data_IF_964491606323
#
_entry.id   IF_964491606323
#
_cell.length_a   1.000
_cell.length_b   1.000
_cell.length_c   1.000
_cell.angle_alpha   90.00
_cell.angle_beta   90.00
_cell.angle_gamma   90.00
#
_symmetry.space_group_name_H-M   'P 1'
#
loop_
_entity.id
_entity.type
_entity.pdbx_description
1 polymer ?
#
# COMPACT_ATOMS: atom_id res chain seq x y z
N UNK A 1 26.18 -7.15 31.66
CA UNK A 1 25.87 -5.87 31.30
C UNK A 1 25.22 -5.84 29.88
N UNK A 2 23.60 -5.76 30.08
CA UNK A 2 23.17 -5.44 29.22
C UNK A 2 22.38 -4.22 29.16
N UNK A 3 22.95 -3.01 28.18
CA UNK A 3 22.38 -1.78 28.09
C UNK A 3 20.49 -2.39 27.29
N UNK A 4 19.70 -1.34 28.70
CA UNK A 4 18.16 -1.55 27.51
C UNK A 4 18.67 -0.42 26.85
N UNK A 5 17.77 -0.14 25.62
CA UNK A 5 17.41 1.02 24.78
C UNK A 5 16.11 1.32 24.17
N UNK A 6 16.15 2.44 24.32
CA UNK A 6 15.00 3.18 24.05
C UNK A 6 15.31 4.45 22.48
N UNK A 7 14.70 3.64 21.53
CA UNK A 7 14.75 4.43 20.01
C UNK A 7 13.44 4.85 19.95
N UNK A 8 14.02 6.53 19.81
CA UNK A 8 13.00 7.41 19.17
C UNK A 8 13.17 7.61 17.79
N UNK A 9 12.70 7.06 16.89
CA UNK A 9 12.94 7.08 15.67
C UNK A 9 12.11 8.74 14.89
N UNK A 10 11.13 8.96 15.49
CA UNK A 10 10.33 10.47 15.11
C UNK A 10 9.89 10.93 16.46
N UNK A 11 10.61 12.73 16.44
CA UNK A 11 9.56 13.17 17.37
C UNK A 11 9.82 14.56 16.90
N UNK A 12 8.27 15.19 17.11
CA UNK A 12 8.69 16.75 17.15
C UNK A 12 8.54 17.22 18.17
N UNK A 13 9.42 18.61 18.44
CA UNK A 13 9.76 19.10 19.81
C UNK A 13 9.07 20.80 19.28
N UNK A 14 8.41 21.34 20.29
CA UNK A 14 8.05 22.79 19.94
C UNK A 14 9.13 23.60 21.14
N UNK A 15 9.66 24.27 20.94
CA UNK A 15 9.90 25.51 21.59
C UNK A 15 9.57 26.91 21.89
N UNK A 16 8.63 26.94 22.41
CA UNK A 16 7.97 28.30 23.17
C UNK A 16 7.10 28.67 21.73
N UNK A 17 5.96 29.19 22.47
CA UNK A 17 4.88 29.78 21.80
C UNK A 17 5.27 30.83 20.42
N UNK A 18 6.34 30.32 19.48
CA UNK A 18 6.81 31.02 18.12
C UNK A 18 6.85 30.39 17.27
N UNK A 19 6.59 30.27 15.78
CA UNK A 19 6.48 29.63 14.41
C UNK A 19 7.25 28.94 14.70
N UNK A 20 8.59 28.61 14.94
CA UNK A 20 10.16 27.99 14.99
C UNK A 20 9.57 26.65 15.00
N UNK A 21 9.14 25.92 13.74
CA UNK A 21 9.56 24.12 14.32
C UNK A 21 10.44 23.37 13.44
N UNK A 22 11.59 23.43 14.73
CA UNK A 22 12.81 22.81 14.35
C UNK A 22 12.50 21.22 13.95
N UNK A 23 12.22 20.51 12.61
CA UNK A 23 12.14 19.63 12.73
C UNK A 23 13.69 18.37 13.32
N UNK A 24 13.96 18.24 14.58
CA UNK A 24 14.49 17.49 14.29
C UNK A 24 14.90 15.93 14.07
N UNK A 25 15.05 15.93 12.59
CA UNK A 25 15.70 14.83 11.95
C UNK A 25 16.53 14.25 12.53
N UNK A 26 16.63 13.85 13.84
CA UNK A 26 18.32 12.61 14.51
C UNK A 26 17.58 11.53 14.90
N UNK A 27 18.25 10.82 14.41
CA UNK A 27 18.06 8.93 14.78
C UNK A 27 18.95 9.76 16.72
N UNK A 28 18.13 9.74 17.50
CA UNK A 28 18.98 9.30 18.78
C UNK A 28 18.57 8.70 19.16
N UNK A 29 19.89 8.00 19.63
CA UNK A 29 19.91 6.52 20.39
C UNK A 29 20.37 7.03 21.91
N UNK A 30 19.38 7.34 22.76
CA UNK A 30 19.36 7.59 23.97
C UNK A 30 19.86 6.08 24.85
N UNK A 31 20.80 6.79 25.37
CA UNK A 31 21.36 5.39 26.34
C UNK A 31 21.25 5.74 27.32
N UNK A 32 20.80 5.30 28.44
CA UNK A 32 20.36 5.84 29.52
C UNK A 32 19.51 7.07 30.07
N UNK A 33 18.59 6.64 31.33
CA UNK A 33 17.43 7.29 31.79
C UNK A 33 17.78 8.92 31.78
N UNK A 34 19.21 9.34 32.68
CA UNK A 34 20.18 10.28 33.00
C UNK A 34 19.70 11.13 31.67
N UNK A 35 19.61 10.60 30.44
CA UNK A 35 19.59 11.44 29.56
C UNK A 35 18.19 11.90 28.48
N UNK A 36 17.43 11.05 29.17
CA UNK A 36 15.81 12.18 28.77
C UNK A 36 15.86 13.19 30.09
N UNK A 37 16.11 13.31 30.97
CA UNK A 37 16.32 14.78 31.95
C UNK A 37 17.45 15.35 32.02
N UNK A 38 18.41 15.13 31.12
CA UNK A 38 19.23 16.40 30.52
C UNK A 38 19.03 16.51 28.86
N UNK A 39 17.51 16.14 28.54
CA UNK A 39 17.11 16.02 27.04
C UNK A 39 16.08 17.10 27.42
N UNK A 40 15.18 17.21 28.55
CA UNK A 40 14.41 18.39 29.41
C UNK A 40 14.90 19.39 30.52
N UNK A 41 16.39 19.19 31.00
CA UNK A 41 16.54 19.78 31.85
C UNK A 41 16.74 21.50 31.63
N UNK A 42 16.62 22.37 30.24
CA UNK A 42 17.10 23.59 30.16
C UNK A 42 15.89 24.10 30.01
N UNK A 43 14.55 23.93 29.73
CA UNK A 43 13.70 25.17 29.44
C UNK A 43 12.22 24.26 29.90
N UNK A 44 11.21 24.83 30.78
CA UNK A 44 10.26 24.71 31.29
C UNK A 44 8.75 24.72 30.34
N UNK A 45 9.04 25.06 29.37
CA UNK A 45 8.06 25.44 28.07
C UNK A 45 7.84 24.34 26.98
N UNK A 46 8.97 23.43 27.26
CA UNK A 46 8.97 22.59 26.12
C UNK A 46 8.01 21.37 25.77
N UNK A 47 7.28 21.59 24.61
CA UNK A 47 6.42 20.49 24.18
C UNK A 47 6.88 19.51 23.28
N UNK A 48 6.82 17.92 23.58
CA UNK A 48 7.07 17.34 22.93
C UNK A 48 5.93 16.72 22.62
N UNK A 49 5.92 15.77 20.82
CA UNK A 49 4.50 15.28 20.53
C UNK A 49 5.21 13.98 19.33
N UNK A 50 4.51 12.83 20.51
CA UNK A 50 5.19 11.48 20.21
C UNK A 50 4.13 10.85 18.93
N UNK A 51 4.03 10.02 18.22
CA UNK A 51 3.00 9.48 17.68
C UNK A 51 3.05 7.75 18.67
N UNK A 52 2.12 7.38 18.99
CA UNK A 52 1.74 6.22 19.54
C UNK A 52 2.33 5.09 18.54
N UNK A 53 3.08 5.22 17.62
CA UNK A 53 3.92 4.21 17.14
C UNK A 53 5.23 4.15 17.93
N UNK A 54 5.28 4.89 18.94
CA UNK A 54 7.31 5.01 19.41
C UNK A 54 7.50 4.27 20.41
N UNK A 55 6.67 3.51 21.52
CA UNK A 55 6.77 2.89 22.48
C UNK A 55 6.82 1.12 22.79
N UNK A 56 8.13 0.72 22.40
CA UNK A 56 8.60 -0.16 22.12
C UNK A 56 8.74 -0.50 23.88
N UNK A 57 7.66 -1.11 25.00
CA UNK A 57 8.51 -1.87 25.78
C UNK A 57 8.77 -3.21 26.20
N UNK A 58 10.17 -3.86 26.65
CA UNK A 58 10.48 -4.94 26.97
C UNK A 58 10.46 -5.01 29.19
N UNK A 59 9.28 -4.82 29.60
CA UNK A 59 10.08 -4.75 31.29
C UNK A 59 9.85 -5.89 31.65
N UNK A 60 11.31 -6.23 32.26
CA UNK A 60 11.14 -6.87 33.67
C UNK A 60 11.77 -5.80 34.70
N UNK A 61 10.47 -5.95 35.58
CA UNK A 61 10.78 -5.48 36.76
C UNK A 61 11.48 -3.99 36.59
N UNK A 62 11.11 -3.06 36.98
CA UNK A 62 11.16 -1.70 37.99
C UNK A 62 10.16 -0.50 37.66
N UNK A 63 9.69 -0.28 38.51
CA UNK A 63 8.16 1.09 38.22
C UNK A 63 8.84 1.97 37.56
N UNK A 64 8.03 2.72 36.91
CA UNK A 64 8.11 3.83 36.10
C UNK A 64 6.40 4.10 36.03
N UNK A 65 6.27 5.35 36.09
CA UNK A 65 4.76 5.83 35.92
C UNK A 65 4.75 6.73 34.73
N UNK A 66 4.25 6.64 33.34
CA UNK A 66 3.84 7.66 32.17
C UNK A 66 2.38 7.98 32.79
N UNK A 67 1.78 9.65 32.71
CA UNK A 67 0.47 10.09 32.26
C UNK A 67 0.24 9.93 31.08
N UNK A 68 -0.80 9.56 30.23
CA UNK A 68 -0.77 9.39 29.09
C UNK A 68 -2.39 10.48 29.07
N UNK A 69 -2.41 11.26 28.47
CA UNK A 69 -3.90 12.16 28.60
C UNK A 69 -4.52 12.01 26.69
N UNK A 70 -5.67 11.15 27.08
CA UNK A 70 -6.88 11.10 25.89
C UNK A 70 -7.60 12.41 25.74
N UNK A 71 -7.83 12.85 24.42
CA UNK A 71 -8.66 14.25 23.80
C UNK A 71 -9.81 13.61 23.67
N UNK A 72 -10.92 13.62 24.24
CA UNK A 72 -12.48 13.35 23.61
C UNK A 72 -12.45 13.93 22.22
N UNK A 73 -13.45 13.30 21.36
CA UNK A 73 -13.86 13.45 20.21
C UNK A 73 -14.70 14.60 20.23
N UNK A 74 -14.91 15.71 19.61
CA UNK A 74 -16.09 16.51 19.19
C UNK A 74 -16.55 16.10 18.04
N UNK A 75 -17.67 15.97 18.40
CA UNK A 75 -18.87 15.02 17.33
C UNK A 75 -19.41 16.64 16.45
N UNK A 76 -18.93 17.14 15.30
CA UNK A 76 -20.23 18.31 14.58
C UNK A 76 -19.73 17.77 13.12
N UNK A 77 -20.69 17.14 12.68
CA UNK A 77 -20.97 17.04 10.73
C UNK A 77 -19.42 16.93 9.82
N UNK A 78 -19.99 16.06 8.94
CA UNK A 78 -18.95 15.43 7.94
C UNK A 78 -17.25 14.84 8.16
N UNK A 79 -17.46 14.24 7.50
CA UNK A 79 -16.44 12.32 7.64
C UNK A 79 -16.09 11.83 8.52
N UNK A 80 -16.43 10.44 8.66
CA UNK A 80 -16.46 9.66 10.42
C UNK A 80 -14.72 9.12 9.89
N UNK A 81 -13.90 9.52 10.38
CA UNK A 81 -13.03 8.72 10.59
C UNK A 81 -12.68 9.45 12.71
N UNK A 82 -12.54 8.65 13.19
CA UNK A 82 -12.18 8.83 14.84
C UNK A 82 -10.65 8.20 14.59
N UNK A 83 -10.17 9.35 15.40
CA UNK A 83 -8.11 8.90 15.93
C UNK A 83 -8.06 9.35 16.91
N UNK A 84 -7.48 7.92 17.96
CA UNK A 84 -7.24 8.04 19.22
C UNK A 84 -5.66 8.60 19.29
N UNK A 85 -5.48 9.72 19.96
CA UNK A 85 -3.86 10.26 19.79
C UNK A 85 -3.09 11.04 21.62
N UNK A 86 -2.33 10.46 22.14
CA UNK A 86 -1.35 10.37 23.15
C UNK A 86 -0.77 11.78 23.43
N UNK A 87 -0.95 12.80 24.50
CA UNK A 87 -0.30 14.12 24.88
C UNK A 87 0.16 13.68 26.18
N UNK A 88 1.67 14.28 26.22
CA UNK A 88 2.69 13.59 27.44
C UNK A 88 3.19 15.44 27.58
N UNK A 89 2.34 15.55 29.11
CA UNK A 89 3.05 16.56 29.64
C UNK A 89 3.67 16.89 30.89
N UNK A 90 4.70 17.59 31.20
CA UNK A 90 5.41 17.80 32.27
C UNK A 90 4.44 18.28 33.54
N UNK A 91 3.66 19.34 33.40
CA UNK A 91 2.72 19.91 34.12
C UNK A 91 1.78 19.36 35.21
N UNK A 92 2.47 18.93 36.41
CA UNK A 92 1.85 18.82 37.83
C UNK A 92 2.56 17.29 38.74
N UNK A 93 4.05 17.78 38.86
CA UNK A 93 4.61 17.01 39.97
C UNK A 93 4.65 17.98 41.21
N UNK A 94 3.53 18.16 41.89
CA UNK A 94 3.87 18.70 43.25
C UNK A 94 3.31 17.76 44.42
N UNK A 95 4.40 16.91 44.75
CA UNK A 95 4.58 16.68 46.29
C UNK A 95 3.30 15.98 47.40
N UNK A 96 3.51 14.15 46.58
CA UNK A 96 2.63 14.10 47.67
C UNK A 96 4.18 12.51 47.74
N UNK A 97 4.26 12.44 49.34
CA UNK A 97 4.83 10.76 49.72
C UNK A 97 3.89 9.82 50.07
N UNK A 98 4.44 8.82 49.52
CA UNK A 98 3.94 7.27 50.03
C UNK A 98 2.64 7.04 48.62
N UNK A 99 2.37 5.40 49.11
CA UNK A 99 2.28 4.68 47.43
C UNK A 99 0.94 4.34 47.09
N UNK A 100 0.42 3.93 45.90
CA UNK A 100 -0.76 3.63 45.11
C UNK A 100 -0.31 2.98 43.25
N UNK A 101 -0.69 2.39 43.23
CA UNK A 101 -0.73 2.12 41.88
C UNK A 101 -2.43 2.61 41.58
N UNK A 102 -2.18 3.82 41.04
CA UNK A 102 -3.63 4.44 40.17
C UNK A 102 -3.11 5.03 38.66
N UNK A 103 -3.61 4.40 37.48
CA UNK A 103 -3.85 5.37 36.12
C UNK A 103 -5.10 6.13 36.45
N UNK A 104 -5.07 7.65 36.95
CA UNK A 104 -6.23 8.34 36.89
C UNK A 104 -6.09 9.32 35.34
N UNK A 105 -7.76 8.61 34.81
CA UNK A 105 -8.36 8.96 33.87
C UNK A 105 -8.37 10.51 33.77
N UNK A 106 -7.61 11.56 33.20
CA UNK A 106 -8.46 12.68 32.89
C UNK A 106 -8.98 13.35 32.04
N UNK A 107 -10.45 13.73 32.37
CA UNK A 107 -11.58 13.99 31.47
C UNK A 107 -11.36 15.35 31.64
N UNK A 108 -11.03 15.89 30.49
CA UNK A 108 -11.01 17.25 30.44
C UNK A 108 -12.48 18.25 29.71
N UNK A 109 -13.57 17.94 30.57
CA UNK A 109 -14.39 18.99 30.29
C UNK A 109 -13.96 20.35 30.36
N UNK A 110 -14.37 21.44 29.49
CA UNK A 110 -13.80 22.61 29.46
C UNK A 110 -13.78 23.53 28.28
N UNK A 111 -14.75 24.35 28.00
CA UNK A 111 -14.80 25.45 26.90
C UNK A 111 -13.25 26.37 27.40
N UNK A 112 -12.79 25.90 25.97
CA UNK A 112 -11.82 26.54 25.59
C UNK A 112 -11.64 27.37 23.63
N UNK A 113 -11.20 28.29 23.57
CA UNK A 113 -11.06 28.56 22.55
C UNK A 113 -9.70 28.77 21.86
N UNK A 114 -8.57 27.76 22.14
CA UNK A 114 -7.62 27.01 21.48
C UNK A 114 -8.00 26.09 21.41
N UNK A 115 -9.42 25.55 21.02
CA UNK A 115 -9.74 24.24 20.51
C UNK A 115 -9.37 24.01 18.58
N UNK A 116 -10.38 25.13 18.23
CA UNK A 116 -10.10 25.21 16.81
C UNK A 116 -8.48 25.48 16.00
N UNK A 117 -7.71 26.06 17.00
CA UNK A 117 -6.59 26.56 15.96
C UNK A 117 -6.07 25.63 16.54
N UNK A 118 -5.30 24.21 17.51
CA UNK A 118 -5.19 23.32 17.48
C UNK A 118 -5.30 21.99 16.46
N UNK A 119 -6.68 22.12 16.29
CA UNK A 119 -7.55 21.17 15.51
C UNK A 119 -6.71 21.02 14.08
N UNK A 120 -6.95 22.88 13.96
CA UNK A 120 -5.99 22.93 12.56
C UNK A 120 -4.96 22.78 12.39
N UNK A 121 -3.86 23.31 13.32
CA UNK A 121 -2.30 23.28 13.49
C UNK A 121 -2.39 21.34 13.64
N UNK A 122 -3.04 20.82 13.89
CA UNK A 122 -3.32 19.03 14.06
C UNK A 122 -3.47 18.32 12.74
N UNK A 123 -4.60 19.26 12.00
CA UNK A 123 -4.92 18.92 10.59
C UNK A 123 -3.46 19.43 9.85
N UNK A 124 -3.05 20.38 9.57
CA UNK A 124 -1.90 20.89 9.40
C UNK A 124 -0.38 19.70 9.57
N UNK A 125 -0.65 18.75 10.57
CA UNK A 125 0.27 18.31 11.25
C UNK A 125 0.35 16.92 10.70
N UNK A 126 -1.06 16.30 10.65
CA UNK A 126 -1.56 15.48 9.99
C UNK A 126 -1.27 15.22 8.54
N UNK A 127 -1.93 16.42 7.77
CA UNK A 127 -1.25 16.67 6.39
C UNK A 127 -0.10 16.45 6.34
N UNK A 128 0.76 16.91 7.28
CA UNK A 128 2.63 16.34 7.06
C UNK A 128 2.77 15.29 7.28
N UNK A 129 2.49 14.48 8.25
CA UNK A 129 2.64 13.09 8.48
C UNK A 129 1.58 11.95 7.78
N UNK A 130 0.53 12.10 7.11
CA UNK A 130 -0.12 11.61 5.68
C UNK A 130 1.20 11.62 4.82
N UNK A 131 2.15 12.05 4.49
CA UNK A 131 3.30 11.59 3.58
C UNK A 131 4.14 10.96 4.22
N UNK A 132 3.33 9.51 4.46
CA UNK A 132 3.93 8.22 4.47
C UNK A 132 4.75 7.71 3.37
N UNK A 133 6.04 7.97 3.48
CA UNK A 133 7.30 7.72 2.39
C UNK A 133 6.81 6.54 1.60
N UNK A 134 6.34 5.55 2.47
CA UNK A 134 6.34 3.99 1.95
C UNK A 134 4.94 3.36 2.22
N UNK A 135 4.82 2.56 1.03
CA UNK A 135 3.89 2.20 0.54
C UNK A 135 2.98 1.38 2.57
N UNK A 136 1.93 1.63 2.57
CA UNK A 136 1.42 0.88 3.46
C UNK A 136 0.89 -0.45 3.80
N UNK A 137 1.80 -1.42 3.96
CA UNK A 137 1.86 -2.75 3.68
C UNK A 137 0.39 -3.40 4.85
N UNK A 138 0.17 -4.29 4.19
CA UNK A 138 -1.15 -5.14 4.85
C UNK A 138 -0.55 -5.62 6.32
N UNK A 139 0.46 -6.06 6.62
CA UNK A 139 0.89 -6.73 7.59
C UNK A 139 1.73 -5.65 8.61
N UNK A 140 1.42 -4.24 8.01
CA UNK A 140 1.92 -3.16 9.06
C UNK A 140 1.75 -3.29 10.31
N UNK A 141 1.90 -2.93 11.50
CA UNK A 141 1.66 -3.26 13.04
C UNK A 141 0.62 -2.16 13.36
N UNK A 142 0.98 -1.10 12.43
CA UNK A 142 -0.34 0.45 12.65
C UNK A 142 -1.34 0.23 11.74
N UNK A 143 -1.35 -0.76 10.96
CA UNK A 143 -2.99 -1.25 10.72
C UNK A 143 -4.04 -1.36 11.60
N UNK A 144 -4.61 -0.69 12.36
CA UNK A 144 -5.28 -0.92 13.01
C UNK A 144 -6.62 -1.25 13.40
N UNK A 145 -7.82 -1.88 13.88
CA UNK A 145 -9.27 -2.07 13.97
C UNK A 145 -9.50 -2.26 15.25
N UNK A 146 -9.91 -1.43 15.92
CA UNK A 146 -10.69 -1.37 17.20
C UNK A 146 -9.65 -1.91 18.27
N UNK A 147 -8.36 -1.53 18.15
CA UNK A 147 -7.13 -1.58 19.34
C UNK A 147 -6.52 -3.57 18.73
N UNK A 148 -7.19 -3.94 17.91
CA UNK A 148 -6.54 -5.51 17.32
C UNK A 148 -5.81 -4.88 15.98
N UNK A 149 -4.81 -5.97 15.68
CA UNK A 149 -3.55 -6.00 14.86
C UNK A 149 -4.84 -6.19 13.32
N UNK A 150 -5.19 -5.43 12.47
CA UNK A 150 -6.03 -5.83 10.99
C UNK A 150 -5.00 -7.06 9.96
N UNK A 151 -3.89 -7.25 10.58
CA UNK A 151 -3.71 -8.48 10.32
C UNK A 151 -3.65 -9.93 10.48
N UNK A 152 -3.98 -9.71 11.79
CA UNK A 152 -4.45 -11.41 12.55
C UNK A 152 -5.54 -11.78 11.95
N UNK A 153 -6.41 -11.00 11.95
CA UNK A 153 -7.52 -11.32 11.20
C UNK A 153 -7.38 -11.80 10.18
N UNK A 154 -6.78 -10.88 8.95
CA UNK A 154 -6.01 -11.11 7.84
C UNK A 154 -5.88 -12.61 7.61
N UNK A 155 -4.63 -12.69 8.44
CA UNK A 155 -3.84 -13.87 8.69
C UNK A 155 -5.05 -14.75 8.86
N UNK A 156 -5.22 -15.18 9.86
CA UNK A 156 -6.19 -16.14 10.06
C UNK A 156 -7.44 -16.61 9.12
N UNK A 157 -7.65 -15.47 8.45
CA UNK A 157 -8.87 -16.04 7.45
C UNK A 157 -8.00 -16.28 5.91
N UNK A 158 -6.86 -15.93 6.09
CA UNK A 158 -6.22 -16.03 4.82
C UNK A 158 -5.54 -17.87 4.61
N UNK A 159 -4.72 -17.96 6.09
CA UNK A 159 -4.59 -19.76 6.46
C UNK A 159 -5.51 -20.41 6.14
N UNK A 160 -6.93 -20.28 6.15
CA UNK A 160 -7.95 -21.15 6.06
C UNK A 160 -7.61 -21.13 4.16
N UNK A 161 -7.47 -20.80 3.56
CA UNK A 161 -6.97 -21.08 1.94
C UNK A 161 -5.96 -21.70 1.62
N UNK A 162 -4.93 -22.17 2.89
CA UNK A 162 -4.06 -23.21 2.64
C UNK A 162 -4.21 -23.87 2.32
N UNK A 163 -5.25 -25.24 2.42
CA UNK A 163 -6.23 -25.95 2.06
C UNK A 163 -6.68 -26.26 1.22
N UNK A 164 -7.10 -27.30 0.07
CA UNK A 164 -8.13 -27.25 -1.11
C UNK A 164 -8.96 -26.71 -1.01
N UNK A 165 -9.72 -25.68 -1.38
CA UNK A 165 -10.92 -25.28 -1.50
C UNK A 165 -12.35 -26.45 -2.03
N UNK A 166 -13.41 -26.17 -1.22
CA UNK A 166 -14.60 -26.77 -2.21
C UNK A 166 -15.40 -25.77 -3.03
N UNK A 167 -15.25 -24.46 -2.94
CA UNK A 167 -16.29 -23.69 -3.23
C UNK A 167 -15.34 -22.26 -3.50
N UNK A 168 -15.68 -21.78 -4.45
CA UNK A 168 -15.15 -20.39 -4.63
C UNK A 168 -15.74 -19.49 -3.47
N UNK A 169 -16.81 -19.50 -3.04
CA UNK A 169 -17.78 -18.76 -1.75
C UNK A 169 -16.50 -18.75 -0.96
N UNK A 170 -15.56 -19.65 -0.39
CA UNK A 170 -14.76 -19.98 0.41
C UNK A 170 -13.47 -18.81 0.29
N UNK A 171 -13.30 -18.38 -0.84
CA UNK A 171 -12.58 -17.11 -0.81
C UNK A 171 -13.42 -15.68 -0.58
N UNK A 172 -14.60 -15.83 -0.91
CA UNK A 172 -15.67 -14.65 -0.64
C UNK A 172 -15.79 -14.44 0.95
N UNK A 173 -15.87 -15.49 1.63
CA UNK A 173 -16.07 -15.40 2.97
C UNK A 173 -14.76 -14.63 3.74
N UNK A 174 -13.77 -15.45 3.31
CA UNK A 174 -12.55 -14.44 3.32
C UNK A 174 -12.35 -13.63 3.41
N UNK A 175 -12.78 -12.64 1.93
CA UNK A 175 -12.63 -11.57 2.54
C UNK A 175 -13.34 -10.45 2.99
N UNK A 176 -14.36 -11.44 2.87
CA UNK A 176 -15.79 -10.37 4.11
C UNK A 176 -15.18 -10.47 5.41
N UNK A 177 -14.39 -11.17 5.77
CA UNK A 177 -13.61 -11.01 7.22
C UNK A 177 -13.37 -10.03 7.30
N UNK A 178 -12.49 -9.27 6.78
CA UNK A 178 -11.63 -8.23 6.94
C UNK A 178 -11.83 -6.94 5.97
N UNK A 179 -12.81 -7.22 5.07
CA UNK A 179 -12.54 -6.01 4.31
C UNK A 179 -14.86 -6.03 3.93
N UNK A 180 -15.33 -4.31 3.88
CA UNK A 180 -16.51 -4.17 3.43
C UNK A 180 -16.76 -4.65 1.70
N UNK A 181 -16.01 -5.74 1.52
CA UNK A 181 -17.03 -5.87 0.40
C UNK A 181 -17.93 -7.24 0.01
N UNK A 182 -19.04 -6.61 -0.65
CA UNK A 182 -19.76 -7.77 -0.14
C UNK A 182 -20.42 -8.87 -1.80
N UNK A 183 -20.05 -7.61 -3.20
CA UNK A 183 -20.28 -8.68 -4.02
C UNK A 183 -19.18 -8.89 -5.21
N UNK A 184 -19.60 -9.87 -5.42
CA UNK A 184 -18.81 -11.26 -5.88
C UNK A 184 -18.54 -11.54 -7.22
N UNK A 185 -19.59 -10.70 -7.87
CA UNK A 185 -20.51 -11.52 -9.02
C UNK A 185 -19.50 -11.71 -10.39
N UNK A 186 -18.64 -11.05 -10.65
CA UNK A 186 -17.40 -11.49 -11.79
C UNK A 186 -16.95 -12.68 -11.30
N UNK A 187 -16.90 -12.81 -10.16
CA UNK A 187 -15.78 -13.46 -9.39
C UNK A 187 -16.58 -15.19 -9.46
N UNK A 188 -17.70 -15.17 -9.06
CA UNK A 188 -19.00 -16.33 -9.12
C UNK A 188 -19.09 -16.53 -11.06
N UNK A 189 -19.50 -15.78 -11.57
CA UNK A 189 -19.62 -16.32 -12.77
C UNK A 189 -17.78 -17.00 -13.64
N UNK A 190 -17.01 -15.89 -13.07
CA UNK A 190 -15.99 -17.27 -13.81
C UNK A 190 -15.96 -18.29 -13.39
N UNK A 191 -16.18 -18.46 -12.02
CA UNK A 191 -15.69 -19.77 -11.30
C UNK A 191 -16.93 -21.03 -11.80
N UNK A 192 -18.51 -20.48 -11.64
CA UNK A 192 -19.11 -21.35 -11.89
C UNK A 192 -19.86 -21.41 -13.61
N UNK A 193 -19.71 -20.14 -14.56
CA UNK A 193 -19.91 -20.38 -15.48
C UNK A 193 -19.16 -20.37 -16.77
N UNK A 194 -18.12 -20.25 -16.47
CA UNK A 194 -16.42 -20.10 -17.25
C UNK A 194 -15.55 -20.75 -17.32
N UNK A 195 -15.13 -20.94 -16.23
CA UNK A 195 -14.04 -22.51 -15.79
C UNK A 195 -15.05 -23.45 -16.20
N UNK A 196 -13.81 -24.61 -17.09
CA UNK A 196 -14.25 -25.76 -17.14
C UNK A 196 -14.49 -26.34 -16.00
N UNK A 197 -14.36 -27.84 -15.98
CA UNK A 197 -14.33 -28.33 -14.40
C UNK A 197 -12.83 -28.90 -14.04
N UNK A 198 -11.98 -29.48 -14.67
CA UNK A 198 -10.47 -29.47 -14.43
C UNK A 198 -9.75 -28.58 -13.77
N UNK A 199 -9.98 -26.99 -15.04
CA UNK A 199 -9.30 -26.03 -14.48
C UNK A 199 -10.17 -25.14 -13.18
N UNK A 200 -11.08 -25.53 -13.03
CA UNK A 200 -11.65 -24.77 -11.52
C UNK A 200 -11.22 -25.58 -10.71
N UNK A 201 -11.18 -26.93 -10.68
CA UNK A 201 -10.75 -27.71 -9.31
C UNK A 201 -9.30 -27.24 -9.47
N UNK A 202 -8.47 -27.27 -10.16
CA UNK A 202 -7.22 -26.92 -10.15
C UNK A 202 -6.63 -25.75 -9.31
N UNK A 203 -7.70 -24.88 -10.15
CA UNK A 203 -7.53 -23.26 -9.25
C UNK A 203 -8.34 -23.43 -7.92
N UNK A 204 -8.92 -24.34 -7.46
CA UNK A 204 -9.41 -24.40 -6.16
C UNK A 204 -8.53 -24.79 -5.05
N UNK A 205 -8.12 -26.15 -5.35
CA UNK A 205 -7.10 -27.09 -5.30
C UNK A 205 -5.44 -26.48 -4.93
N UNK A 206 -4.95 -25.78 -6.28
CA UNK A 206 -3.76 -25.47 -5.98
C UNK A 206 -3.58 -24.24 -6.04
N UNK A 207 -4.09 -23.61 -7.04
CA UNK A 207 -3.74 -21.89 -7.38
C UNK A 207 -4.23 -21.11 -6.47
N UNK A 208 -5.56 -21.07 -5.73
CA UNK A 208 -5.38 -19.89 -5.49
C UNK A 208 -4.62 -20.55 -3.37
N UNK A 209 -4.54 -21.85 -2.96
CA UNK A 209 -3.65 -22.40 -1.88
C UNK A 209 -1.82 -21.80 -2.42
N UNK A 210 -1.79 -21.71 -3.73
CA UNK A 210 -0.94 -20.86 -3.42
C UNK A 210 -0.47 -19.57 -3.15
N UNK A 211 -1.68 -18.87 -4.23
CA UNK A 211 -1.84 -17.42 -3.93
C UNK A 211 -1.78 -16.56 -2.53
N UNK A 212 -2.73 -17.93 -1.66
CA UNK A 212 -2.56 -17.44 -0.19
C UNK A 212 -0.82 -17.80 0.68
N UNK A 213 -0.36 -18.42 0.44
CA UNK A 213 0.95 -18.93 0.38
C UNK A 213 1.90 -17.67 0.30
N UNK A 214 1.91 -17.39 -1.10
CA UNK A 214 2.76 -15.75 -1.07
C UNK A 214 2.42 -15.07 -0.23
N UNK A 215 0.88 -14.39 0.13
CA UNK A 215 0.52 -13.47 0.69
C UNK A 215 0.63 -13.77 2.46
N UNK A 216 0.92 -14.70 2.73
CA UNK A 216 1.54 -15.42 4.15
C UNK A 216 2.52 -15.20 4.44
N UNK A 217 3.58 -15.40 3.13
CA UNK A 217 5.12 -15.20 3.20
C UNK A 217 5.71 -13.60 3.05
N UNK A 218 4.67 -12.74 2.84
CA UNK A 218 4.68 -11.77 2.70
C UNK A 218 6.12 -10.96 3.94
N UNK A 219 5.72 -11.16 4.93
CA UNK A 219 6.52 -10.41 5.81
C UNK A 219 7.81 -10.90 5.99
N UNK A 220 8.40 -12.17 5.47
CA UNK A 220 9.98 -13.03 5.52
C UNK A 220 10.24 -12.48 4.04
N UNK A 221 9.40 -12.03 2.83
CA UNK A 221 9.92 -12.02 1.86
C UNK A 221 10.00 -10.46 1.19
N UNK A 222 9.21 -9.57 2.12
CA UNK A 222 9.07 -8.42 1.62
C UNK A 222 9.86 -7.61 2.47
N UNK A 223 11.12 -7.73 3.19
CA UNK A 223 11.52 -7.34 4.51
C UNK A 223 11.82 -5.73 4.46
N UNK A 224 12.42 -5.16 3.48
CA UNK A 224 12.32 -3.69 3.12
C UNK A 224 11.39 -2.66 2.97
N UNK A 225 11.10 -1.63 3.29
CA UNK A 225 10.00 -1.05 3.26
C UNK A 225 10.06 -0.35 1.81
N UNK A 226 8.83 -0.66 1.23
CA UNK A 226 8.81 -0.21 0.11
C UNK A 226 8.20 1.41 -0.46
N UNK A 227 9.21 2.13 -1.12
CA UNK A 227 9.00 3.92 -0.97
C UNK A 227 7.92 3.85 -2.43
N UNK A 228 7.20 5.12 -1.78
CA UNK A 228 6.37 5.59 -2.71
C UNK A 228 6.93 6.50 -3.55
N UNK A 229 6.83 6.29 -5.26
CA UNK A 229 7.42 7.49 -5.87
C UNK A 229 6.20 8.36 -6.35
N UNK A 230 6.56 9.39 -5.48
CA UNK A 230 5.77 10.39 -5.13
C UNK A 230 5.83 11.45 -6.76
N UNK A 231 4.96 12.02 -6.95
CA UNK A 231 4.44 13.09 -7.74
C UNK A 231 5.38 14.58 -7.51
N UNK A 232 6.12 14.24 -8.84
CA UNK A 232 7.05 15.80 -8.48
C UNK A 232 8.91 14.97 -8.64
N UNK A 233 8.90 14.03 -7.60
CA UNK A 233 10.05 13.45 -7.85
C UNK A 233 10.67 12.23 -8.53
N UNK A 234 12.18 12.29 -9.18
CA UNK A 234 11.91 11.00 -9.76
C UNK A 234 12.72 9.95 -8.60
N UNK A 235 12.72 8.78 -9.37
CA UNK A 235 13.05 7.35 -8.18
C UNK A 235 12.98 6.30 -8.95
N UNK A 236 13.37 5.18 -8.35
CA UNK A 236 13.37 4.05 -8.91
C UNK A 236 13.19 2.41 -8.03
N UNK A 237 12.03 1.82 -7.78
CA UNK A 237 12.25 0.30 -7.28
C UNK A 237 12.38 -0.86 -8.38
N UNK A 238 13.20 -1.59 -7.40
CA UNK A 238 13.11 -2.92 -8.29
C UNK A 238 13.21 -4.02 -7.26
N UNK A 239 12.45 -4.56 -7.63
CA UNK A 239 11.75 -5.66 -6.67
C UNK A 239 12.20 -7.34 -7.66
N UNK A 240 12.31 -8.41 -7.19
CA UNK A 240 11.41 -9.67 -7.75
C UNK A 240 10.54 -9.94 -7.81
N UNK A 241 10.17 -10.58 -9.59
CA UNK A 241 8.79 -11.18 -9.45
C UNK A 241 7.92 -11.54 -8.23
N UNK A 242 8.86 -12.65 -7.70
CA UNK A 242 8.41 -13.38 -6.18
C UNK A 242 7.40 -12.26 -5.34
N UNK A 243 8.46 -10.86 -5.33
CA UNK A 243 7.94 -10.27 -4.44
C UNK A 243 6.55 -9.38 -4.90
N UNK A 244 7.11 -9.24 -6.68
CA UNK A 244 5.68 -9.15 -7.76
C UNK A 244 4.35 -9.93 -6.73
N UNK A 245 4.41 -10.77 -7.46
CA UNK A 245 3.55 -12.12 -6.91
C UNK A 245 2.78 -11.95 -5.74
N UNK A 246 3.34 -11.63 -4.66
CA UNK A 246 3.47 -11.83 -3.12
C UNK A 246 2.05 -10.01 -2.95
N UNK A 247 2.42 -9.07 -3.68
CA UNK A 247 1.99 -7.82 -3.87
C UNK A 247 0.41 -7.83 -4.49
N UNK A 248 0.64 -8.89 -5.77
CA UNK A 248 -0.47 -8.85 -6.55
C UNK A 248 -1.35 -9.78 -5.50
N UNK A 249 -1.26 -10.91 -4.96
CA UNK A 249 -1.69 -11.98 -4.41
C UNK A 249 -2.49 -11.10 -3.08
N UNK A 250 -1.92 -10.26 -2.47
CA UNK A 250 -2.28 -9.35 -1.68
C UNK A 250 -3.10 -8.22 -2.25
N UNK A 251 -3.33 -7.95 -3.29
CA UNK A 251 -4.33 -7.00 -4.13
C UNK A 251 -5.60 -7.87 -4.40
N UNK A 252 -5.66 -9.52 -5.13
CA UNK A 252 -6.05 -10.09 -5.01
C UNK A 252 -7.37 -10.36 -3.75
N UNK A 253 -6.65 -10.54 -2.70
CA UNK A 253 -7.07 -10.56 -1.28
C UNK A 253 -7.74 -9.43 -0.83
N UNK A 254 -7.96 -8.39 -1.52
CA UNK A 254 -7.99 -6.60 -1.12
C UNK A 254 -7.28 -6.44 0.23
N UNK A 255 -6.33 -6.57 0.77
CA UNK A 255 -5.54 -6.80 2.04
C UNK A 255 -4.95 -4.98 1.90
N UNK A 256 -5.05 -4.62 1.00
CA UNK A 256 -4.05 -2.92 1.24
C UNK A 256 -5.19 -2.35 2.14
N UNK A 257 -5.14 -1.61 2.85
CA UNK A 257 -5.73 -0.74 4.19
C UNK A 257 -5.90 0.65 3.06
N UNK A 258 -7.60 0.82 3.35
CA UNK A 258 -7.99 2.20 2.51
C UNK A 258 -7.40 2.42 0.98
N UNK A 259 -7.38 1.36 0.09
CA UNK A 259 -6.74 1.21 -1.26
C UNK A 259 -8.08 0.73 -2.64
N UNK A 260 -9.44 0.44 -1.63
CA UNK A 260 -10.76 0.21 -2.53
C UNK A 260 -10.55 1.43 -3.27
N UNK A 261 -10.73 2.68 -3.31
CA UNK A 261 -11.26 3.97 -3.76
C UNK A 261 -9.46 4.20 -4.67
N UNK A 262 -9.03 5.09 -5.02
CA UNK A 262 -8.46 6.14 -5.79
C UNK A 262 -8.40 7.22 -4.12
N UNK A 263 -7.43 7.12 -3.89
CA UNK A 263 -6.75 7.87 -2.27
C UNK A 263 -5.80 8.97 -2.90
N UNK A 264 -5.92 10.10 -2.23
CA UNK A 264 -4.73 10.94 -2.62
C UNK A 264 -3.47 10.44 -2.88
N UNK A 265 -3.66 10.71 -4.43
CA UNK A 265 -2.92 10.65 -5.64
C UNK A 265 -2.12 9.08 -5.92
N UNK A 266 -2.69 8.24 -5.04
CA UNK A 266 -2.63 6.87 -5.31
C UNK A 266 -3.75 6.01 -5.95
N UNK A 267 -3.49 5.42 -7.27
CA UNK A 267 -4.54 4.25 -8.26
C UNK A 267 -5.04 3.29 -6.76
N UNK A 268 -6.22 2.98 -6.91
CA UNK A 268 -6.97 1.86 -6.00
C UNK A 268 -6.42 0.32 -6.77
N UNK A 269 -5.66 -0.99 -5.86
CA UNK A 269 -5.19 -1.62 -6.51
C UNK A 269 -5.97 -2.97 -5.76
N UNK A 270 -6.89 -2.74 -4.89
CA UNK A 270 -7.38 -3.83 -4.24
C UNK A 270 -8.72 -4.54 -5.64
N UNK A 271 -8.92 -5.68 -5.66
CA UNK A 271 -9.40 -6.17 -6.77
C UNK A 271 -11.07 -6.53 -6.66
N UNK A 272 -11.44 -5.45 -5.21
CA UNK A 272 -13.06 -5.42 -5.35
C UNK A 272 -13.93 -5.08 -5.88
N UNK A 273 -13.35 -3.95 -6.48
CA UNK A 273 -14.63 -2.94 -7.81
C UNK A 273 -14.05 -4.21 -8.98
N UNK A 274 -13.16 -5.09 -9.24
CA UNK A 274 -13.48 -5.63 -10.06
C UNK A 274 -14.15 -7.34 -10.08
N UNK A 275 -14.23 -7.47 -8.86
CA UNK A 275 -14.99 -8.48 -8.23
C UNK A 275 -16.88 -8.17 -8.43
N UNK A 276 -16.86 -7.00 -7.93
CA UNK A 276 -18.53 -6.82 -8.25
C UNK A 276 -18.80 -6.38 -9.30
N UNK A 277 -18.25 -6.25 -10.68
CA UNK A 277 -18.65 -5.83 -12.03
C UNK A 277 -19.48 -7.09 -12.60
N UNK A 278 -20.41 -6.89 -13.74
CA UNK A 278 -21.41 -7.59 -14.31
C UNK A 278 -21.12 -7.19 -15.92
N UNK A 279 -19.97 -7.65 -16.49
CA UNK A 279 -19.59 -7.50 -17.82
C UNK A 279 -18.67 -8.69 -18.38
N UNK A 280 -18.98 -9.21 -19.63
CA UNK A 280 -18.26 -10.46 -20.77
C UNK A 280 -16.39 -9.98 -20.03
N UNK A 281 -16.01 -8.73 -20.86
CA UNK A 281 -14.98 -8.46 -20.43
C UNK A 281 -14.39 -8.61 -19.21
N UNK A 282 -15.02 -8.16 -17.72
CA UNK A 282 -14.31 -8.33 -16.22
C UNK A 282 -14.16 -9.33 -16.32
N UNK A 283 -14.94 -10.80 -16.76
CA UNK A 283 -14.52 -11.64 -16.45
C UNK A 283 -13.48 -12.30 -17.41
N UNK A 284 -13.30 -11.97 -18.50
CA UNK A 284 -12.15 -12.23 -19.34
C UNK A 284 -10.88 -11.29 -18.64
N UNK A 285 -10.96 -10.45 -18.00
CA UNK A 285 -9.75 -9.42 -17.44
C UNK A 285 -9.33 -10.57 -15.85
N UNK A 286 -10.59 -10.93 -15.49
CA UNK A 286 -10.15 -12.33 -14.42
C UNK A 286 -9.51 -13.30 -14.63
N UNK A 287 -9.64 -14.11 -16.42
CA UNK A 287 -9.27 -15.10 -16.74
C UNK A 287 -7.53 -14.67 -16.71
N UNK A 288 -7.19 -13.62 -17.23
CA UNK A 288 -5.76 -12.97 -17.68
C UNK A 288 -5.41 -13.19 -15.84
N UNK A 289 -5.82 -12.71 -14.93
CA UNK A 289 -4.82 -12.32 -13.55
C UNK A 289 -4.79 -13.98 -13.13
N UNK A 290 -5.73 -14.90 -13.01
CA UNK A 290 -5.79 -16.11 -12.66
C UNK A 290 -4.76 -16.41 -13.68
N UNK A 291 -4.72 -16.44 -14.42
CA UNK A 291 -3.70 -17.41 -15.43
C UNK A 291 -2.64 -17.13 -14.99
N UNK A 292 -2.18 -15.45 -14.42
CA UNK A 292 -0.77 -15.65 -14.37
C UNK A 292 -0.75 -16.24 -13.06
N UNK A 293 -1.47 -16.32 -11.64
CA UNK A 293 -1.12 -16.89 -10.45
C UNK A 293 -0.96 -18.43 -11.43
N UNK A 294 -1.80 -19.20 -12.00
CA UNK A 294 -1.81 -20.68 -12.46
C UNK A 294 -0.52 -20.44 -12.41
N UNK A 295 0.35 -19.98 -13.85
CA UNK A 295 1.51 -19.81 -14.55
C UNK A 295 2.53 -19.86 -13.15
N UNK A 296 2.53 -19.24 -12.64
CA UNK A 296 3.93 -18.92 -11.30
C UNK A 296 3.71 -19.80 -10.32
N UNK A 297 2.26 -20.45 -10.67
CA UNK A 297 2.23 -21.73 -9.06
C UNK A 297 2.64 -22.82 -10.05
N UNK A 298 2.89 -23.02 -11.34
CA UNK A 298 3.89 -24.00 -11.77
C UNK A 298 5.35 -23.55 -11.85
N UNK A 299 5.69 -22.59 -11.95
CA UNK A 299 7.46 -22.45 -12.12
C UNK A 299 7.05 -20.50 -11.95
N UNK A 300 7.81 -20.49 -10.46
CA UNK A 300 7.81 -19.02 -10.22
C UNK A 300 9.10 -18.49 -10.84
N UNK A 301 8.69 -16.99 -11.41
CA UNK A 301 9.98 -16.41 -12.26
C UNK A 301 10.65 -16.01 -11.14
N UNK A 302 11.87 -15.54 -11.75
CA UNK A 302 13.30 -15.36 -10.94
C UNK A 302 13.79 -14.44 -11.52
N UNK A 303 13.32 -13.19 -12.55
CA UNK A 303 14.01 -12.52 -12.94
C UNK A 303 13.24 -11.02 -11.38
N UNK A 304 13.68 -9.85 -12.21
CA UNK A 304 13.35 -8.39 -11.33
C UNK A 304 12.54 -7.00 -12.27
N UNK A 305 12.09 -6.69 -11.91
CA UNK A 305 10.43 -5.59 -12.34
C UNK A 305 11.29 -4.24 -11.64
N UNK A 306 11.49 -3.76 -12.26
CA UNK A 306 12.17 -2.26 -12.48
C UNK A 306 10.83 -1.12 -12.99
N UNK A 307 10.66 -0.04 -11.71
CA UNK A 307 9.58 0.67 -11.83
C UNK A 307 10.36 1.92 -11.25
N UNK A 308 9.96 3.17 -12.42
CA UNK A 308 11.09 4.03 -12.66
C UNK A 308 10.20 5.55 -13.00
N UNK A 309 10.00 6.32 -11.79
CA UNK A 309 9.54 7.65 -12.17
C UNK A 309 10.54 8.51 -12.84
N UNK A 310 10.13 9.21 -14.00
CA UNK A 310 11.45 10.01 -14.57
C UNK A 310 10.39 11.62 -14.70
N UNK A 311 11.02 12.61 -14.30
CA UNK A 311 10.69 13.99 -15.19
C UNK A 311 11.60 14.77 -15.60
N UNK A 312 11.20 15.91 -17.06
CA UNK A 312 11.90 16.24 -17.25
C UNK A 312 11.80 17.95 -17.77
N UNK A 313 12.02 18.77 -17.65
CA UNK A 313 11.54 19.81 -18.52
C UNK A 313 11.91 19.80 -20.12
N UNK A 314 10.21 20.33 -21.00
CA UNK A 314 10.65 20.98 -22.05
C UNK A 314 11.61 21.27 -22.83
N UNK A 315 12.46 20.84 -24.00
CA UNK A 315 13.29 21.65 -24.55
C UNK A 315 13.02 23.16 -25.12
N UNK A 316 13.72 23.92 -25.53
CA UNK A 316 12.46 24.97 -26.56
C UNK A 316 13.14 24.88 -27.69
N UNK A 317 11.93 23.73 -28.09
CA UNK A 317 11.55 23.62 -29.23
C UNK A 317 11.72 24.41 -30.55
N UNK A 318 11.41 25.46 -30.49
CA UNK A 318 11.75 26.80 -31.10
C UNK A 318 13.57 26.97 -31.56
N UNK A 319 14.26 26.68 -31.15
CA UNK A 319 15.55 26.59 -30.94
C UNK A 319 16.50 25.51 -31.18
N UNK A 320 15.46 24.33 -31.60
CA UNK A 320 16.16 22.78 -31.88
C UNK A 320 16.15 23.15 -33.81
N UNK A 321 17.51 22.53 -34.02
CA UNK A 321 17.66 22.55 -35.63
C UNK A 321 17.72 21.02 -36.16
N UNK A 322 17.73 19.99 -35.03
CA UNK A 322 18.21 18.96 -35.15
C UNK A 322 17.49 18.22 -36.48
N UNK A 323 17.66 17.01 -36.94
CA UNK A 323 17.38 16.45 -38.25
C UNK A 323 16.34 15.66 -37.48
N UNK A 324 15.58 15.24 -38.29
CA UNK A 324 14.10 14.09 -38.45
C UNK A 324 15.20 13.02 -38.17
N UNK A 325 14.72 11.71 -37.22
CA UNK A 325 15.13 10.76 -37.07
C UNK A 325 14.18 9.33 -38.19
N UNK A 326 14.93 8.42 -38.70
CA UNK A 326 14.20 7.41 -39.20
C UNK A 326 12.99 7.34 -38.55
N UNK A 327 11.99 6.69 -39.59
CA UNK A 327 10.11 6.22 -39.14
C UNK A 327 9.75 5.19 -39.71
N UNK A 328 9.17 4.39 -39.00
CA UNK A 328 8.70 3.15 -39.50
C UNK A 328 7.23 2.98 -39.24
N UNK A 329 6.13 3.11 -40.36
CA UNK A 329 4.96 3.49 -40.27
C UNK A 329 3.88 1.99 -40.51
N UNK A 330 3.25 1.32 -40.04
CA UNK A 330 2.86 0.02 -40.13
C UNK A 330 1.31 -0.01 -39.78
N UNK A 331 0.42 -0.36 -41.16
CA UNK A 331 -0.88 -0.53 -40.24
C UNK A 331 -1.24 -1.43 -39.63
N UNK A 332 -0.04 -2.95 -39.61
CA UNK A 332 -0.42 -4.29 -39.06
C UNK A 332 0.57 -3.98 -38.33
N UNK A 333 0.31 -5.23 -37.09
CA UNK A 333 0.76 -5.24 -35.73
C UNK A 333 0.66 -4.80 -34.54
N UNK A 334 1.16 -5.11 -33.76
CA UNK A 334 0.53 -4.66 -32.06
C UNK A 334 2.09 -4.13 -31.31
N UNK A 335 2.20 -3.05 -29.87
CA UNK A 335 3.17 -2.63 -29.90
C UNK A 335 3.96 -3.39 -28.97
N UNK A 336 2.91 -4.51 -28.55
CA UNK A 336 3.95 -5.75 -27.53
C UNK A 336 4.55 -6.46 -28.65
N UNK A 337 3.42 -7.18 -29.69
CA UNK A 337 4.26 -8.25 -30.24
C UNK A 337 5.23 -7.99 -31.22
N UNK A 338 5.23 -7.03 -31.99
CA UNK A 338 6.23 -6.23 -33.40
C UNK A 338 7.39 -5.29 -32.75
N UNK A 339 7.03 -4.97 -31.52
CA UNK A 339 7.97 -3.61 -30.76
C UNK A 339 9.08 -4.46 -29.79
N UNK A 340 8.90 -5.87 -30.27
CA UNK A 340 10.42 -6.58 -28.99
C UNK A 340 11.73 -5.87 -28.68
N UNK A 341 12.00 -5.54 -27.58
CA UNK A 341 13.65 -5.38 -27.53
C UNK A 341 13.23 -3.48 -28.07
N UNK A 342 12.47 -2.96 -28.23
CA UNK A 342 12.16 -1.31 -28.21
C UNK A 342 11.30 -0.43 -26.99
N UNK A 343 11.73 0.37 -26.78
CA UNK A 343 10.89 1.31 -25.90
C UNK A 343 9.51 1.04 -26.50
N UNK A 344 8.44 0.20 -25.69
CA UNK A 344 7.09 0.25 -25.76
C UNK A 344 6.11 1.71 -25.09
N UNK A 345 5.88 2.16 -25.90
CA UNK A 345 4.83 2.71 -25.26
C UNK A 345 3.60 2.48 -25.04
N UNK A 346 2.61 2.91 -23.45
CA UNK A 346 1.77 2.72 -23.34
C UNK A 346 0.83 3.75 -22.78
N UNK A 347 -0.38 3.67 -23.44
CA UNK A 347 -0.89 5.29 -23.46
C UNK A 347 -1.96 4.84 -22.29
N UNK A 348 -1.32 5.71 -21.03
CA UNK A 348 -1.53 5.70 -19.63
C UNK A 348 -1.98 6.98 -19.50
N UNK A 349 -2.89 6.58 -18.21
CA UNK A 349 -4.07 7.41 -17.30
C UNK A 349 -2.81 8.01 -16.48
N UNK A 350 -3.11 9.51 -16.23
CA UNK A 350 -2.07 9.88 -15.49
C UNK A 350 -2.33 9.29 -13.71
N UNK A 351 -3.26 8.34 -13.62
CA UNK A 351 -2.93 7.04 -12.74
C UNK A 351 -2.84 5.89 -13.55
N UNK A 352 -1.69 5.28 -13.18
CA UNK A 352 -0.85 4.35 -14.33
C UNK A 352 -1.81 3.15 -14.04
N UNK A 353 -1.85 2.28 -15.06
CA UNK A 353 -2.82 1.05 -14.73
C UNK A 353 -4.28 1.59 -14.94
N UNK A 354 -5.05 2.73 -15.13
CA UNK A 354 -6.35 3.32 -15.68
C UNK A 354 -7.29 2.19 -15.16
N UNK A 355 -8.32 1.89 -16.30
CA UNK A 355 -9.29 1.27 -15.41
C UNK A 355 -9.15 -0.59 -15.41
N UNK A 356 -7.54 -0.77 -15.23
CA UNK A 356 -7.67 -2.63 -15.46
C UNK A 356 -8.27 -3.09 -14.17
N UNK A 357 -8.35 -2.66 -12.78
CA UNK A 357 -8.92 -3.16 -11.70
C UNK A 357 -10.34 -2.57 -11.57
N UNK A 358 -10.90 -2.26 -13.02
CA UNK A 358 -12.34 -1.70 -12.77
C UNK A 358 -12.82 -2.16 -13.95
N UNK A 359 -13.50 -1.26 -15.01
CA UNK A 359 -14.30 -1.57 -16.68
C UNK A 359 -13.69 -1.01 -17.39
N UNK A 360 -12.22 -0.50 -17.45
CA UNK A 360 -11.46 0.20 -18.60
C UNK A 360 -10.54 -1.01 -19.19
N UNK A 361 -10.74 -1.18 -20.30
CA UNK A 361 -10.00 -2.34 -21.51
C UNK A 361 -9.36 -1.81 -22.13
N UNK A 362 -8.79 -1.09 -22.55
CA UNK A 362 -7.95 -0.38 -23.78
C UNK A 362 -6.63 -0.57 -23.80
N UNK A 363 -6.04 0.25 -24.50
CA UNK A 363 -4.58 -0.58 -24.65
C UNK A 363 -3.72 -0.09 -23.53
N UNK A 364 -4.32 0.49 -22.49
CA UNK A 364 -3.30 0.56 -20.74
C UNK A 364 -3.66 -0.83 -20.39
N UNK A 365 -4.91 -1.34 -20.53
CA UNK A 365 -5.81 -1.86 -19.24
C UNK A 365 -4.90 -3.69 -19.53
N UNK A 366 -5.11 -3.53 -21.38
CA UNK A 366 -4.71 -4.87 -21.91
C UNK A 366 -3.41 -5.07 -21.73
N UNK A 367 -2.35 -3.93 -21.59
CA UNK A 367 -0.83 -4.46 -21.37
C UNK A 367 -0.81 -4.51 -19.98
N UNK A 368 -1.90 -4.17 -19.23
CA UNK A 368 -1.49 -4.67 -17.45
C UNK A 368 -1.55 -6.19 -17.64
N UNK A 369 -3.01 -6.34 -18.12
CA UNK A 369 -3.33 -7.85 -17.94
C UNK A 369 -3.01 -8.36 -18.59
N UNK A 370 -2.17 -8.25 -19.81
CA UNK A 370 -1.70 -9.62 -20.08
C UNK A 370 -0.25 -9.48 -19.42
N UNK A 371 0.25 -8.51 -18.98
CA UNK A 371 2.02 -8.28 -18.48
C UNK A 371 1.51 -8.00 -16.53
N UNK A 372 0.72 -8.99 -16.41
CA UNK A 372 0.31 -8.56 -14.45
C UNK A 372 1.32 -8.07 -13.29
N UNK A 373 2.49 -7.91 -13.68
CA UNK A 373 3.69 -7.79 -12.70
C UNK A 373 3.76 -5.86 -12.65
N UNK A 374 3.24 -5.51 -13.84
CA UNK A 374 2.83 -4.18 -14.12
C UNK A 374 1.93 -3.46 -13.15
N UNK A 375 0.82 -4.25 -12.27
CA UNK A 375 0.00 -3.66 -11.51
C UNK A 375 0.43 -3.21 -10.62
N UNK A 376 1.96 -3.24 -9.71
CA UNK A 376 2.54 -3.60 -8.75
C UNK A 376 2.75 -1.81 -8.88
N UNK A 377 2.98 -1.32 -10.28
CA UNK A 377 3.45 0.32 -10.45
C UNK A 377 2.08 0.64 -9.37
N UNK A 378 0.59 0.18 -9.58
CA UNK A 378 -0.31 1.05 -8.64
C UNK A 378 -0.29 1.17 -7.53
N UNK A 379 0.63 0.11 -7.01
CA UNK A 379 0.78 0.18 -5.67
C UNK A 379 1.83 1.47 -4.96
N UNK A 380 2.82 2.25 -5.54
CA UNK A 380 3.51 2.43 -5.41
C UNK A 380 3.97 3.97 -5.76
N UNK A 381 3.34 3.80 -7.42
CA UNK A 381 3.58 5.13 -8.47
C UNK A 381 2.13 6.51 -7.68
N UNK A 382 2.22 7.41 -7.08
CA UNK A 382 1.42 8.20 -7.08
C UNK A 382 1.15 8.97 -8.91
N UNK A 383 -0.26 9.74 -8.57
CA UNK A 383 -0.80 10.44 -10.18
C UNK A 383 0.32 11.39 -10.80
N UNK A 384 1.22 10.89 -11.94
CA UNK A 384 1.25 11.99 -13.10
C UNK A 384 1.03 13.04 -13.22
N UNK A 385 2.49 14.16 -13.41
CA UNK A 385 2.07 15.66 -13.76
C UNK A 385 2.41 15.31 -15.09
N UNK A 386 2.16 16.73 -15.87
CA UNK A 386 2.09 16.83 -17.53
C UNK A 386 3.68 16.61 -17.63
N UNK A 387 4.82 16.35 -17.20
CA UNK A 387 6.28 16.59 -17.01
C UNK A 387 7.09 15.51 -17.09
N UNK A 388 6.20 14.10 -16.50
CA UNK A 388 6.34 13.08 -16.24
C UNK A 388 6.20 11.39 -16.36
N UNK A 389 6.77 10.77 -16.27
CA UNK A 389 6.61 9.36 -16.84
C UNK A 389 7.06 8.03 -15.92
N UNK A 390 6.00 6.91 -16.12
CA UNK A 390 6.62 5.86 -15.52
C UNK A 390 7.29 5.11 -16.55
N UNK A 391 8.50 4.34 -16.21
CA UNK A 391 8.76 2.90 -16.89
C UNK A 391 9.11 2.00 -16.33
N UNK A 392 8.23 1.14 -16.63
CA UNK A 392 8.63 -0.66 -16.45
C UNK A 392 9.61 -1.26 -17.02
N UNK A 393 10.55 -2.22 -16.65
CA UNK A 393 11.52 -3.28 -17.11
C UNK A 393 11.23 -4.15 -16.50
N UNK A 394 11.38 -5.51 -17.09
CA UNK A 394 11.19 -6.32 -16.65
C UNK A 394 10.08 -7.25 -16.70
N UNK A 395 8.76 -6.84 -17.06
CA UNK A 395 7.48 -6.87 -16.66
C UNK A 395 7.62 -8.74 -17.96
N UNK A 396 7.14 -9.65 -17.29
CA UNK A 396 6.67 -10.71 -18.15
C UNK A 396 5.17 -10.73 -18.70
N UNK A 397 5.31 -11.24 -20.01
CA UNK A 397 3.94 -11.45 -20.55
C UNK A 397 3.38 -12.78 -20.22
N UNK A 398 2.32 -13.05 -19.96
CA UNK A 398 1.58 -14.30 -19.58
C UNK A 398 0.05 -14.66 -20.01
N UNK A 399 -0.46 -13.76 -20.96
CA UNK A 399 -1.55 -14.12 -21.66
C UNK A 399 -1.24 -13.44 -22.87
N UNK A 400 -2.33 -14.18 -23.65
CA UNK A 400 -2.32 -13.87 -24.99
C UNK A 400 -3.64 -13.03 -25.34
N UNK A 401 -4.24 -12.52 -26.06
CA UNK A 401 -5.45 -11.74 -26.07
C UNK A 401 -6.52 -11.91 -28.04
N UNK A 402 -7.56 -11.60 -27.95
CA UNK A 402 -7.95 -11.20 -28.88
C UNK A 402 -9.04 -9.90 -28.23
N UNK A 403 -9.28 -8.95 -29.62
CA UNK A 403 -9.92 -8.16 -29.40
C UNK A 403 -9.75 -6.92 -28.83
N UNK A 404 -10.56 -5.97 -28.91
CA UNK A 404 -10.28 -4.74 -28.08
C UNK A 404 -11.85 -3.72 -27.09
N UNK A 405 -11.31 -3.16 -26.27
CA UNK A 405 -12.67 -2.64 -25.38
C UNK A 405 -13.72 -3.77 -25.53
N UNK A 406 -14.89 -3.64 -25.30
CA UNK A 406 -16.07 -4.44 -25.38
C UNK A 406 -16.06 -5.84 -25.87
N UNK A 407 -15.19 -5.62 -26.51
CA UNK A 407 -14.71 -7.45 -27.55
C UNK A 407 -13.55 -8.18 -27.22
N UNK A 408 -12.92 -7.38 -26.10
CA UNK A 408 -11.47 -8.43 -25.51
C UNK A 408 -11.49 -9.79 -24.93
N UNK A 409 -11.01 -10.51 -25.27
CA UNK A 409 -10.96 -12.07 -25.39
C UNK A 409 -9.68 -12.36 -24.49
N UNK A 410 -9.79 -13.47 -23.57
CA UNK A 410 -8.74 -14.09 -22.86
C UNK A 410 -8.38 -14.89 -23.73
N UNK A 411 -7.03 -15.23 -24.04
CA UNK A 411 -6.51 -16.42 -24.62
C UNK A 411 -5.28 -17.00 -23.70
N UNK A 412 -4.79 -18.10 -23.73
CA UNK A 412 -3.99 -18.66 -23.16
C UNK A 412 -2.56 -18.99 -24.12
N UNK A 413 -1.48 -17.99 -23.22
CA UNK A 413 -0.60 -18.09 -24.01
C UNK A 413 0.32 -19.25 -23.98
N UNK A 414 0.47 -19.73 -25.45
CA UNK A 414 1.32 -21.18 -25.09
C UNK A 414 2.63 -20.60 -25.57
N UNK A 415 3.64 -20.71 -24.59
CA UNK A 415 4.70 -20.21 -23.95
C UNK A 415 5.41 -21.55 -24.99
N UNK A 416 6.50 -20.35 -26.20
CA UNK A 416 7.51 -21.04 -26.85
C UNK A 416 9.16 -20.40 -26.29
N UNK A 417 9.13 -21.48 -25.35
CA UNK A 417 10.54 -21.30 -24.55
C UNK A 417 10.94 -19.91 -23.89
N UNK A 418 10.25 -19.94 -22.34
CA UNK A 418 10.91 -18.92 -21.65
C UNK A 418 12.39 -18.83 -21.96
N UNK A 419 13.19 -17.66 -22.60
CA UNK A 419 14.40 -17.72 -23.18
C UNK A 419 15.78 -18.81 -21.81
N UNK A 420 16.51 -19.28 -22.09
CA UNK A 420 17.43 -20.12 -21.27
C UNK A 420 17.95 -19.89 -20.02
#
# INVERSE_FOLDING_TARGET
MNDDHIEIEDCVIEENNTHSIDSLRQKAVLKRQTTLDAFFSNEPNRKVFISDKLIRRKAKNNRMSITITHSESYSHLFVSQSWDFSVISKSKLKSRKSFGSVVEEVHHGGNGKGSSDDWARMSGVMKKANYTIYVRLPYSICNMINGTARYDIIQTAISKLLKPLKTYKQIEECIRSYSRTTNFAALGQLFEAVLNETLRVEYLTTVVPFMAKLALQSPSLITQPIPILRRGNFGSVTISQHQAASLLAHAFFCTFPNRNIVSNELPSVNFCRLFSLHSANVVEKLRCLMHYFHMISKKMPTGLLTIRRQNSSAPNWSSMHLPLSELYVSHKGTIEDDGYGMLQVDFANEFIGGGVLSSGCVQEEIRFLICPEMIVSMILCERMHHNEAIVICGAEQFSDYDGYGSSFRWRPMKKMHSFP
#
